data_IF_038864270378
#
_entry.id   IF_038864270378
#
_cell.length_a   1.000
_cell.length_b   1.000
_cell.length_c   1.000
_cell.angle_alpha   90.00
_cell.angle_beta   90.00
_cell.angle_gamma   90.00
#
_symmetry.space_group_name_H-M   'P 1'
#
loop_
_entity.id
_entity.type
_entity.pdbx_description
1 polymer ?
#
# COMPACT_ATOMS: atom_id res chain seq x y z
N UNK A 1 6.58 19.21 -19.89
CA UNK A 1 5.33 18.76 -18.69
C UNK A 1 5.28 17.59 -18.33
N UNK A 2 5.31 17.43 -16.44
CA UNK A 2 6.24 16.40 -15.34
C UNK A 2 4.73 15.39 -16.09
N UNK A 3 5.47 13.74 -15.74
CA UNK A 3 4.41 13.07 -16.54
C UNK A 3 3.26 12.57 -15.50
N UNK A 4 3.55 12.82 -14.03
CA UNK A 4 2.68 12.69 -12.78
C UNK A 4 1.35 13.79 -12.59
N UNK A 5 1.29 14.74 -13.71
CA UNK A 5 0.57 15.85 -14.36
C UNK A 5 -0.28 15.51 -15.05
N UNK A 6 -0.12 14.30 -15.78
CA UNK A 6 -0.54 14.22 -17.68
C UNK A 6 -1.25 12.81 -17.49
N UNK A 7 -2.36 12.68 -18.42
CA UNK A 7 -2.42 11.02 -18.76
C UNK A 7 -3.57 10.53 -17.69
N UNK A 8 -3.26 9.10 -17.40
CA UNK A 8 -3.81 8.65 -16.28
C UNK A 8 -3.22 9.00 -15.00
N UNK A 9 -1.98 9.70 -14.53
CA UNK A 9 -1.35 10.31 -13.17
C UNK A 9 -2.14 11.85 -12.96
N UNK A 10 -2.25 12.44 -14.08
CA UNK A 10 -3.27 14.05 -14.24
C UNK A 10 -4.11 13.59 -12.86
N UNK A 11 -3.79 14.95 -12.34
CA UNK A 11 -4.67 15.32 -11.06
C UNK A 11 -6.01 15.84 -11.13
N UNK A 12 -7.45 15.30 -11.01
CA UNK A 12 -8.59 16.10 -10.29
C UNK A 12 -8.43 17.51 -9.52
N UNK A 13 -9.45 18.43 -10.43
CA UNK A 13 -9.48 20.02 -9.81
C UNK A 13 -9.97 19.97 -8.74
N UNK A 14 -11.41 18.88 -8.35
CA UNK A 14 -12.29 19.41 -7.38
C UNK A 14 -12.46 18.49 -7.02
N UNK A 15 -13.11 18.39 -5.53
CA UNK A 15 -14.00 17.64 -4.80
C UNK A 15 -15.38 17.65 -5.33
N UNK A 16 -16.17 16.37 -5.21
CA UNK A 16 -17.48 16.75 -5.53
C UNK A 16 -18.12 15.49 -4.23
N UNK A 17 -19.68 15.61 -4.67
CA UNK A 17 -20.59 14.28 -4.15
C UNK A 17 -21.78 13.69 -5.20
N UNK A 18 -21.77 12.50 -5.29
CA UNK A 18 -23.26 12.18 -6.37
C UNK A 18 -23.62 10.76 -5.19
N UNK A 19 -25.10 10.72 -5.33
CA UNK A 19 -25.33 10.05 -4.98
C UNK A 19 -26.48 9.18 -6.38
N UNK A 20 -26.78 8.00 -6.19
CA UNK A 20 -27.86 7.16 -7.46
C UNK A 20 -26.95 6.65 -8.45
N UNK A 21 -25.03 6.15 -7.99
CA UNK A 21 -24.46 5.73 -9.13
C UNK A 21 -24.93 4.76 -10.01
N UNK A 22 -24.70 4.60 -11.28
CA UNK A 22 -24.90 4.20 -12.59
C UNK A 22 -24.36 2.67 -12.08
N UNK A 23 -24.69 1.53 -11.79
CA UNK A 23 -24.46 0.52 -11.65
C UNK A 23 -24.49 -0.79 -13.26
N UNK A 24 -23.60 -1.18 -13.82
CA UNK A 24 -23.25 -2.49 -14.70
C UNK A 24 -23.49 -3.45 -13.85
N UNK A 25 -24.35 -4.39 -14.53
CA UNK A 25 -24.34 -5.92 -13.50
C UNK A 25 -25.07 -6.01 -12.39
N UNK A 26 -24.86 -6.83 -11.43
CA UNK A 26 -25.65 -6.74 -10.53
C UNK A 26 -24.34 -6.38 -8.73
N UNK A 27 -24.85 -5.76 -8.30
CA UNK A 27 -23.78 -5.46 -7.05
C UNK A 27 -24.35 -7.03 -6.19
N UNK A 28 -23.00 -7.14 -5.52
CA UNK A 28 -23.41 -8.48 -4.66
C UNK A 28 -24.22 -7.87 -3.23
N UNK A 29 -25.54 -8.44 -2.98
CA UNK A 29 -26.42 -7.39 -1.88
C UNK A 29 -25.66 -7.79 -0.55
N UNK A 30 -24.60 -8.55 -0.13
CA UNK A 30 -24.00 -8.94 0.95
C UNK A 30 -22.76 -7.58 1.11
N UNK A 31 -22.40 -6.78 0.23
CA UNK A 31 -21.60 -5.82 0.41
C UNK A 31 -21.80 -5.08 0.38
N UNK A 32 -22.00 -4.29 2.48
CA UNK A 32 -22.27 -3.68 2.75
C UNK A 32 -21.22 -2.80 3.66
N UNK A 33 -20.25 -1.74 2.58
CA UNK A 33 -19.72 -1.23 3.05
C UNK A 33 -18.96 0.02 2.55
N UNK A 34 -17.88 0.48 2.84
CA UNK A 34 -17.00 1.40 1.60
C UNK A 34 -15.92 0.83 1.65
N UNK A 35 -15.79 1.27 -0.13
CA UNK A 35 -14.64 1.22 -0.61
C UNK A 35 -13.76 2.97 -0.68
N UNK A 36 -12.62 2.81 -0.14
CA UNK A 36 -11.69 3.99 0.20
C UNK A 36 -10.79 3.61 -0.50
N UNK A 37 -10.14 4.89 -1.34
CA UNK A 37 -9.17 4.94 -2.51
C UNK A 37 -8.11 6.03 -2.18
N UNK A 38 -6.67 5.85 -1.98
CA UNK A 38 -5.91 7.00 -1.27
C UNK A 38 -5.15 7.41 -2.82
N UNK A 39 -4.58 8.30 -2.87
CA UNK A 39 -3.44 8.56 -4.03
C UNK A 39 -3.06 9.76 -3.88
N UNK A 40 -1.90 10.64 -4.26
CA UNK A 40 -1.38 11.76 -4.46
C UNK A 40 -2.48 12.58 -5.31
N UNK A 41 -2.50 13.82 -5.21
CA UNK A 41 -3.15 14.88 -5.89
C UNK A 41 -3.12 16.16 -5.92
N UNK A 42 -2.19 16.79 -6.36
CA UNK A 42 -1.77 17.86 -5.97
C UNK A 42 -2.57 19.36 -6.36
N UNK A 43 -2.81 20.21 -5.90
CA UNK A 43 -3.91 21.34 -6.22
C UNK A 43 -3.88 22.02 -7.14
N UNK A 44 -5.23 22.72 -8.14
CA UNK A 44 -4.76 23.13 -9.13
C UNK A 44 -3.76 23.80 -9.19
N UNK A 45 -2.74 23.60 -10.46
CA UNK A 45 -2.02 24.80 -10.93
C UNK A 45 -0.36 24.27 -10.53
N UNK A 46 -0.35 23.00 -8.89
CA UNK A 46 0.67 22.98 -8.28
C UNK A 46 1.41 21.68 -8.83
N UNK A 47 2.82 22.38 -9.15
CA UNK A 47 3.85 21.07 -9.18
C UNK A 47 4.66 20.29 -8.11
N UNK A 48 4.46 19.45 -7.65
CA UNK A 48 5.06 19.15 -6.17
C UNK A 48 6.45 18.48 -6.45
N UNK A 49 6.73 18.64 -7.29
CA UNK A 49 8.28 17.80 -7.84
C UNK A 49 8.45 16.49 -7.74
N UNK A 50 7.50 15.61 -7.59
CA UNK A 50 7.53 14.00 -7.49
C UNK A 50 6.17 13.99 -7.45
N UNK A 51 6.09 12.62 -7.32
CA UNK A 51 4.37 11.80 -8.02
C UNK A 51 4.16 11.77 -6.44
N UNK A 52 4.78 11.32 -5.31
CA UNK A 52 4.78 10.67 -4.35
C UNK A 52 4.18 11.99 -3.00
N UNK A 53 4.57 13.72 -3.65
CA UNK A 53 4.07 14.36 -3.03
C UNK A 53 3.11 15.30 -2.93
N UNK A 54 2.87 14.90 -3.60
CA UNK A 54 1.31 15.45 -3.93
C UNK A 54 0.30 14.89 -2.95
N UNK A 55 -0.51 16.24 -2.52
CA UNK A 55 -1.48 16.02 -1.13
C UNK A 55 -2.54 14.45 -1.44
N UNK A 56 -2.73 14.05 -0.19
CA UNK A 56 -3.89 12.89 -0.19
C UNK A 56 -5.40 13.19 -0.42
N UNK A 57 -5.67 12.42 -1.43
CA UNK A 57 -7.07 12.58 -1.85
C UNK A 57 -7.63 11.23 -1.71
N UNK A 58 -9.24 11.16 -1.30
CA UNK A 58 -9.02 10.13 -0.63
C UNK A 58 -10.22 9.64 -1.88
N UNK A 59 -10.68 8.87 -2.32
CA UNK A 59 -12.04 8.23 -3.54
C UNK A 59 -12.29 7.19 -2.76
N UNK A 60 -13.71 7.45 -2.30
CA UNK A 60 -14.96 6.47 -1.42
C UNK A 60 -16.30 6.45 -2.02
N UNK A 61 -16.44 4.79 -2.31
CA UNK A 61 -17.64 4.67 -2.98
C UNK A 61 -18.51 3.31 -1.70
N UNK A 62 -19.46 4.52 -1.22
CA UNK A 62 -20.42 3.41 -0.50
C UNK A 62 -21.32 2.61 -1.49
N UNK A 63 -21.87 1.31 -0.68
CA UNK A 63 -22.39 0.08 -1.49
C UNK A 63 -23.09 -0.42 -0.13
N UNK A 64 -24.49 -0.83 -0.40
CA UNK A 64 -25.68 -1.27 0.42
C UNK A 64 -26.46 -1.95 -0.14
N UNK A 65 -26.90 -2.98 -0.18
CA UNK A 65 -28.40 -3.57 -0.23
C UNK A 65 -28.09 -3.62 -1.75
N UNK A 66 -26.82 -3.70 -2.58
CA UNK A 66 -27.00 -4.19 -3.76
C UNK A 66 -26.95 -2.42 -4.54
N UNK A 67 -26.67 -1.81 -4.36
CA UNK A 67 -26.73 -0.36 -4.55
C UNK A 67 -25.59 0.27 -3.85
N UNK A 68 -25.13 1.48 -5.16
CA UNK A 68 -23.58 2.31 -5.15
C UNK A 68 -24.54 3.70 -4.62
N UNK A 69 -24.88 3.84 -2.92
CA UNK A 69 -25.55 4.71 -2.84
C UNK A 69 -24.98 6.40 -2.71
N UNK A 70 -23.51 6.14 -2.83
CA UNK A 70 -22.49 7.04 -3.19
C UNK A 70 -21.40 7.55 -3.20
N UNK A 71 -20.68 8.35 -4.47
CA UNK A 71 -19.00 8.55 -4.75
C UNK A 71 -18.77 9.86 -4.21
N UNK A 72 -17.59 10.21 -3.18
CA UNK A 72 -17.52 11.06 -2.79
C UNK A 72 -15.87 11.49 -2.69
N UNK A 73 -14.94 12.45 -3.47
CA UNK A 73 -13.27 12.22 -3.60
C UNK A 73 -13.14 13.88 -2.07
N UNK A 74 -12.38 13.45 -1.76
CA UNK A 74 -11.94 14.65 -0.27
C UNK A 74 -10.21 14.88 0.02
N UNK A 75 -9.90 16.10 -0.50
CA UNK A 75 -8.50 16.42 -0.03
C UNK A 75 -8.60 15.67 1.56
N UNK A 76 -7.89 15.14 2.03
CA UNK A 76 -7.71 14.94 3.52
C UNK A 76 -6.80 16.66 3.69
N UNK A 77 -7.78 16.75 4.86
CA UNK A 77 -7.61 19.02 5.17
C UNK A 77 -6.43 18.27 6.35
N UNK A 78 -5.32 18.48 5.86
CA UNK A 78 -3.75 18.13 6.39
C UNK A 78 -3.12 19.60 6.91
N UNK A 79 -2.54 19.79 7.40
CA UNK A 79 -1.68 21.08 8.07
C UNK A 79 -0.75 21.53 6.83
N UNK A 80 -0.27 20.35 6.00
CA UNK A 80 0.84 20.42 4.64
C UNK A 80 -0.67 20.75 3.81
N UNK A 81 -1.69 20.67 3.88
CA UNK A 81 -2.44 21.37 2.47
C UNK A 81 -2.80 22.89 2.88
N UNK A 82 -3.15 22.75 4.41
CA UNK A 82 -3.23 24.29 5.10
C UNK A 82 -1.76 25.47 4.84
N UNK A 83 -0.85 24.95 4.26
CA UNK A 83 0.39 25.46 4.13
C UNK A 83 1.04 25.93 4.78
N UNK A 84 1.30 24.45 6.03
CA UNK A 84 2.63 24.11 7.26
C UNK A 84 3.20 23.45 6.60
N UNK A 85 4.86 24.03 6.95
CA UNK A 85 6.07 23.17 6.55
C UNK A 85 6.39 22.23 7.13
N UNK A 86 6.64 20.10 6.67
CA UNK A 86 7.09 19.71 7.13
C UNK A 86 8.53 19.55 7.99
N UNK A 87 9.05 20.44 7.50
CA UNK A 87 10.66 20.82 7.99
C UNK A 87 10.51 22.19 8.55
N UNK A 88 10.69 22.44 9.89
CA UNK A 88 11.05 23.58 10.78
C UNK A 88 12.36 23.50 11.33
N UNK A 89 12.80 24.40 12.06
CA UNK A 89 13.61 24.97 13.04
C UNK A 89 14.04 23.51 13.44
N UNK A 90 13.21 23.29 14.24
CA UNK A 90 13.13 22.18 15.40
C UNK A 90 13.57 20.60 15.06
N UNK A 91 13.18 20.80 13.37
CA UNK A 91 12.40 19.15 13.17
C UNK A 91 11.74 18.86 12.14
N UNK A 92 11.14 17.51 11.32
CA UNK A 92 9.87 17.72 10.95
C UNK A 92 8.49 17.54 11.87
N UNK A 93 8.03 18.20 11.35
CA UNK A 93 6.52 18.58 12.01
C UNK A 93 5.60 17.39 11.36
N UNK A 94 5.24 16.41 11.96
CA UNK A 94 4.89 14.94 11.47
C UNK A 94 3.22 15.13 11.79
N UNK A 95 3.12 16.20 11.69
CA UNK A 95 1.60 16.96 11.81
C UNK A 95 1.07 17.51 10.31
N UNK A 96 2.26 18.08 10.03
CA UNK A 96 2.18 18.84 8.76
C UNK A 96 3.00 17.67 7.28
N UNK A 97 2.13 16.77 7.27
CA UNK A 97 2.19 15.70 5.72
C UNK A 97 1.33 15.31 4.83
N UNK A 98 1.60 15.22 4.17
CA UNK A 98 0.34 14.64 3.05
C UNK A 98 -0.95 13.64 3.36
N UNK A 99 -0.71 13.29 3.58
CA UNK A 99 -1.34 11.73 4.05
C UNK A 99 -1.85 11.11 2.63
N UNK A 100 -1.36 10.70 1.93
CA UNK A 100 -1.28 10.24 0.37
C UNK A 100 -1.39 8.87 0.05
N UNK A 101 -1.36 7.84 1.05
CA UNK A 101 -0.48 6.78 0.82
C UNK A 101 -1.70 5.26 0.74
N UNK A 102 -2.09 5.16 2.23
CA UNK A 102 -2.76 4.43 2.00
C UNK A 102 -4.39 4.85 3.24
N UNK A 103 -5.26 3.93 3.30
CA UNK A 103 -6.24 4.75 3.73
C UNK A 103 -6.70 3.16 4.31
N UNK A 104 -6.43 3.01 6.08
CA UNK A 104 -6.84 1.80 6.63
C UNK A 104 -8.35 2.57 7.65
N UNK A 105 -9.12 0.82 8.43
CA UNK A 105 -9.79 0.93 9.32
C UNK A 105 -8.97 0.31 10.44
N UNK A 106 -8.78 0.79 11.83
CA UNK A 106 -8.17 0.44 12.96
C UNK A 106 -8.84 0.88 14.25
N UNK A 107 -9.43 -0.28 14.88
CA UNK A 107 -10.56 -0.03 16.69
C UNK A 107 -11.40 1.00 16.24
N UNK A 108 -12.23 0.75 15.34
CA UNK A 108 -13.47 1.91 15.01
C UNK A 108 -12.95 3.09 14.26
N UNK A 109 -11.54 3.34 14.02
CA UNK A 109 -11.66 4.83 13.09
C UNK A 109 -10.71 4.74 11.82
N UNK A 110 -10.88 5.41 11.17
CA UNK A 110 -10.27 5.34 9.56
C UNK A 110 -9.06 6.40 9.41
N UNK A 111 -8.07 5.89 8.84
CA UNK A 111 -6.55 6.44 9.14
C UNK A 111 -6.04 6.79 7.54
N UNK A 112 -5.58 7.93 7.11
CA UNK A 112 -5.31 8.18 6.09
C UNK A 112 -3.71 8.13 5.98
N UNK A 113 -3.12 7.65 5.69
CA UNK A 113 -1.79 7.34 6.05
C UNK A 113 -0.51 7.68 5.04
N UNK A 114 0.75 8.14 5.58
CA UNK A 114 2.19 8.59 4.67
C UNK A 114 3.53 8.43 5.52
N UNK A 115 3.98 7.65 5.04
CA UNK A 115 5.50 6.69 6.29
C UNK A 115 6.04 7.91 6.52
N UNK A 116 6.00 9.24 5.89
CA UNK A 116 6.48 10.84 6.72
C UNK A 116 6.07 11.43 7.88
N UNK A 117 5.17 10.90 8.39
CA UNK A 117 4.51 11.48 9.52
C UNK A 117 3.00 10.15 10.52
N UNK A 118 2.13 11.23 11.01
CA UNK A 118 1.25 10.70 11.85
C UNK A 118 0.31 10.58 10.66
N UNK A 119 -0.76 9.23 10.86
CA UNK A 119 -1.54 9.11 10.65
C UNK A 119 -2.83 9.91 10.80
N UNK A 120 -3.40 10.35 9.65
CA UNK A 120 -4.86 11.69 9.85
C UNK A 120 -6.10 10.82 9.76
N UNK A 121 -6.64 10.99 11.08
CA UNK A 121 -8.25 10.34 11.17
C UNK A 121 -9.20 10.78 10.56
N UNK A 122 -10.21 10.24 10.10
CA UNK A 122 -11.48 10.57 8.96
C UNK A 122 -12.76 10.05 9.38
N UNK A 123 -13.09 10.59 9.52
CA UNK A 123 -14.98 9.91 9.30
C UNK A 123 -14.99 9.37 8.19
N UNK A 124 -16.37 7.92 8.62
CA UNK A 124 -16.86 7.09 7.41
C UNK A 124 -17.53 8.54 6.10
N UNK A 125 -17.99 9.44 6.03
CA UNK A 125 -18.19 10.06 5.19
C UNK A 125 -16.68 11.15 4.19
N UNK A 126 -15.80 10.83 4.72
CA UNK A 126 -14.42 11.51 4.35
C UNK A 126 -14.05 12.84 5.17
N UNK A 127 -14.86 13.13 5.97
CA UNK A 127 -14.56 14.38 6.53
C UNK A 127 -12.76 14.28 7.54
N UNK A 128 -12.42 14.97 7.60
CA UNK A 128 -10.61 14.88 8.52
C UNK A 128 -10.84 15.36 9.87
N UNK A 129 -10.53 14.35 11.11
CA UNK A 129 -10.78 14.62 12.11
C UNK A 129 -9.60 15.33 12.64
N UNK A 130 -8.36 14.92 12.13
CA UNK A 130 -7.00 15.65 12.09
C UNK A 130 -5.71 14.35 12.32
N UNK A 131 -4.45 14.78 12.56
CA UNK A 131 -3.59 14.27 13.09
C UNK A 131 -3.48 13.25 14.30
N UNK A 132 -3.26 12.07 14.24
CA UNK A 132 -3.38 11.07 15.37
C UNK A 132 -2.26 10.68 15.73
N UNK A 133 -1.39 10.94 17.55
CA UNK A 133 -0.33 10.77 17.90
C UNK A 133 -0.33 9.65 19.08
N UNK A 134 -1.97 9.27 19.13
CA UNK A 134 -2.14 7.73 20.04
C UNK A 134 -1.91 8.14 21.28
N UNK A 135 -2.58 9.86 21.74
CA UNK A 135 -2.61 9.98 23.04
C UNK A 135 -1.42 10.53 23.20
N UNK A 136 -0.53 11.32 22.65
CA UNK A 136 0.74 11.64 22.67
C UNK A 136 1.95 10.71 22.70
N UNK A 137 1.57 9.14 22.36
CA UNK A 137 2.49 7.92 23.15
C UNK A 137 3.46 7.64 21.81
N UNK A 138 2.80 7.99 20.06
CA UNK A 138 3.84 7.73 19.23
C UNK A 138 4.54 9.27 18.75
N UNK A 139 5.46 9.43 18.84
CA UNK A 139 6.42 10.30 18.41
C UNK A 139 8.01 9.89 17.21
N UNK A 140 7.24 8.88 16.53
CA UNK A 140 7.95 8.56 15.32
C UNK A 140 6.97 8.92 14.23
N UNK A 141 7.44 8.92 12.78
CA UNK A 141 6.37 8.21 11.75
C UNK A 141 6.03 7.11 11.83
N UNK A 142 4.39 6.85 10.68
CA UNK A 142 3.86 5.68 10.83
C UNK A 142 4.11 5.27 9.70
N UNK A 143 4.21 3.85 9.14
CA UNK A 143 4.59 3.64 7.98
C UNK A 143 2.64 3.34 7.30
N UNK A 144 2.61 3.65 5.65
CA UNK A 144 1.61 3.50 5.36
C UNK A 144 0.97 2.22 5.37
N UNK A 145 1.47 1.31 5.69
CA UNK A 145 1.53 -0.55 5.86
C UNK A 145 1.53 -0.93 7.09
N UNK A 146 0.50 -0.64 7.66
CA UNK A 146 0.77 -1.63 9.16
C UNK A 146 -0.20 -2.38 8.77
N UNK A 147 0.13 -4.25 9.43
CA UNK A 147 -0.56 -4.95 9.39
C UNK A 147 -1.27 -5.49 10.60
N UNK A 148 -2.62 -5.90 10.49
CA UNK A 148 -3.26 -5.87 11.47
C UNK A 148 -3.64 -7.36 11.29
N UNK A 149 -3.59 -8.24 12.82
CA UNK A 149 -3.23 -9.81 13.09
C UNK A 149 -5.21 -10.05 13.05
N UNK A 150 -5.11 -10.71 12.19
CA UNK A 150 -6.71 -11.25 11.95
C UNK A 150 -7.20 -11.96 13.49
N UNK A 151 -6.07 -12.49 13.88
CA UNK A 151 -6.19 -13.32 14.95
C UNK A 151 -6.72 -12.44 16.27
N UNK A 152 -5.50 -11.76 16.92
CA UNK A 152 -5.71 -10.86 18.14
C UNK A 152 -6.19 -9.70 18.20
N UNK A 153 -6.19 -8.66 16.48
CA UNK A 153 -6.90 -8.04 16.63
C UNK A 153 -6.05 -6.44 16.33
N UNK A 154 -4.61 -7.00 17.19
CA UNK A 154 -3.35 -6.10 17.25
C UNK A 154 -2.57 -5.54 15.84
N UNK A 155 -2.27 -4.24 15.54
CA UNK A 155 -2.14 -3.27 14.46
C UNK A 155 -0.78 -3.33 14.83
N UNK A 156 0.46 -4.24 13.87
CA UNK A 156 1.54 -3.97 13.91
C UNK A 156 2.09 -2.84 12.94
N UNK A 157 2.93 -1.92 13.43
CA UNK A 157 3.62 -1.00 12.56
C UNK A 157 5.00 -0.21 12.67
N UNK A 158 5.30 0.54 11.81
CA UNK A 158 6.94 1.30 12.40
C UNK A 158 6.93 2.55 12.01
N UNK A 159 7.81 3.29 12.81
CA UNK A 159 8.42 4.44 11.78
C UNK A 159 10.08 4.31 11.74
N UNK A 160 10.40 4.43 10.31
CA UNK A 160 11.78 5.03 9.91
C UNK A 160 12.37 6.59 9.50
N UNK A 161 13.23 6.57 9.90
CA UNK A 161 14.00 8.03 10.12
C UNK A 161 15.38 8.43 9.49
N UNK A 162 15.54 9.39 8.94
CA UNK A 162 17.10 9.61 8.34
C UNK A 162 18.16 10.22 9.80
N UNK A 163 17.37 9.78 10.63
CA UNK A 163 18.16 10.18 12.16
C UNK A 163 18.07 9.14 12.75
N UNK A 164 18.95 8.73 13.81
CA UNK A 164 18.78 7.84 14.51
C UNK A 164 17.79 8.00 15.91
N UNK A 165 16.67 7.21 16.59
CA UNK A 165 16.66 5.44 15.80
C UNK A 165 15.74 5.19 14.53
N UNK A 166 17.39 4.92 13.35
CA UNK A 166 16.38 4.92 12.10
C UNK A 166 15.29 3.89 11.95
N UNK A 167 15.01 3.03 12.71
CA UNK A 167 13.62 1.80 12.47
C UNK A 167 13.39 2.04 14.11
N UNK A 168 11.60 2.46 14.24
CA UNK A 168 11.16 2.18 15.35
C UNK A 168 10.22 1.25 15.09
N UNK A 169 9.68 -0.20 15.68
CA UNK A 169 8.77 -0.79 15.27
C UNK A 169 7.26 -0.40 16.85
N UNK A 170 6.22 -0.73 16.45
CA UNK A 170 5.30 -0.50 17.35
C UNK A 170 3.97 -1.30 17.36
N UNK A 171 3.49 -1.93 17.95
CA UNK A 171 1.96 -2.31 18.29
C UNK A 171 0.97 -1.56 18.91
N UNK A 172 -0.12 -1.65 18.23
CA UNK A 172 -1.31 -1.12 18.85
C UNK A 172 -2.48 -1.97 19.07
N UNK A 173 -3.01 -2.13 20.41
CA UNK A 173 -3.80 -3.10 20.73
C UNK A 173 -5.06 -3.58 20.04
N UNK A 174 -6.20 -4.63 19.90
CA UNK A 174 -7.39 -4.05 19.11
C UNK A 174 -8.16 -3.06 19.57
N UNK A 175 -8.04 -2.38 20.63
CA UNK A 175 -8.84 -1.27 20.89
C UNK A 175 -7.94 -0.13 20.70
N UNK A 176 -6.76 0.12 19.59
CA UNK A 176 -6.02 0.81 19.34
C UNK A 176 -5.38 2.08 20.55
N UNK A 177 -4.82 1.48 21.47
CA UNK A 177 -3.96 2.18 22.44
C UNK A 177 -2.59 1.64 22.05
N UNK A 178 -1.44 2.52 22.01
CA UNK A 178 -0.41 1.64 21.53
C UNK A 178 0.49 1.40 22.58
N UNK A 179 0.31 0.22 22.93
CA UNK A 179 0.86 -0.84 23.67
C UNK A 179 2.65 -1.28 23.72
N UNK A 180 2.78 -0.92 22.56
CA UNK A 180 4.31 -1.80 22.39
C UNK A 180 5.03 -0.65 21.37
N UNK A 181 6.99 0.16 21.82
CA UNK A 181 7.59 0.71 21.08
C UNK A 181 9.28 0.23 21.18
N UNK A 182 9.46 0.00 20.22
CA UNK A 182 10.88 -0.27 20.89
C UNK A 182 11.70 -0.50 18.91
N UNK A 183 12.89 0.37 19.09
CA UNK A 183 14.29 0.18 18.41
C UNK A 183 14.33 -0.51 17.91
N UNK A 184 14.89 -0.95 16.13
CA UNK A 184 15.21 -1.93 15.95
C UNK A 184 16.37 -1.64 15.26
N UNK A 185 17.36 -2.45 15.62
CA UNK A 185 18.53 -1.67 14.83
C UNK A 185 18.81 -2.15 13.34
N UNK A 186 19.20 -1.01 12.87
CA UNK A 186 19.59 -1.07 11.31
C UNK A 186 20.91 -0.03 11.08
N UNK A 187 21.55 -0.51 9.96
CA UNK A 187 23.14 0.59 10.13
C UNK A 187 22.61 1.62 9.84
N UNK A 188 22.26 2.23 8.79
CA UNK A 188 21.78 3.29 8.45
C UNK A 188 20.28 3.80 7.99
N UNK A 189 20.14 5.07 7.46
CA UNK A 189 18.88 5.54 7.23
C UNK A 189 18.07 5.13 5.49
N UNK A 190 17.45 3.55 5.58
CA UNK A 190 17.37 2.91 4.72
C UNK A 190 15.39 3.27 4.78
N UNK A 191 15.30 3.31 2.90
CA UNK A 191 13.48 3.92 2.96
C UNK A 191 12.58 2.30 3.43
N UNK A 192 12.25 2.23 4.69
CA UNK A 192 11.39 0.85 4.62
C UNK A 192 9.97 1.17 4.42
N UNK A 193 9.31 0.77 2.93
CA UNK A 193 8.15 1.04 2.69
C UNK A 193 7.24 0.00 3.61
N UNK A 194 7.28 -1.60 3.38
CA UNK A 194 6.76 -2.35 3.96
C UNK A 194 6.94 -3.26 4.63
N UNK A 195 6.69 -3.69 5.35
CA UNK A 195 7.03 -5.02 6.17
C UNK A 195 5.85 -6.40 6.42
N UNK A 196 6.47 -7.55 6.76
CA UNK A 196 5.44 -8.60 6.85
C UNK A 196 5.26 -8.71 8.57
N UNK A 197 3.82 -9.24 8.84
CA UNK A 197 4.62 -10.16 10.17
C UNK A 197 4.08 -11.79 9.72
N UNK A 198 4.40 -12.65 10.56
CA UNK A 198 3.70 -14.53 10.52
C UNK A 198 2.98 -13.82 12.30
N UNK A 199 2.72 -15.51 12.16
CA UNK A 199 2.01 -15.73 13.66
C UNK A 199 3.02 -15.51 14.45
N UNK A 200 4.04 -15.57 14.97
CA UNK A 200 5.23 -15.65 15.64
C UNK A 200 6.27 -14.38 15.52
N UNK A 201 6.10 -13.87 14.41
CA UNK A 201 7.24 -13.38 13.60
C UNK A 201 6.77 -11.63 13.16
N UNK A 202 7.89 -10.68 13.21
CA UNK A 202 7.96 -9.99 12.06
C UNK A 202 9.12 -9.87 11.42
N UNK A 203 8.65 -9.55 10.35
CA UNK A 203 9.48 -9.80 9.08
C UNK A 203 10.25 -7.84 8.18
N UNK A 204 11.78 -7.84 8.93
CA UNK A 204 12.20 -6.75 7.95
C UNK A 204 12.45 -6.36 6.97
N UNK A 205 12.45 -5.29 5.77
CA UNK A 205 13.30 -5.08 4.84
C UNK A 205 14.67 -4.22 4.58
N UNK A 206 15.49 -4.68 5.31
CA UNK A 206 16.65 -4.00 5.27
C UNK A 206 17.28 -3.91 3.88
N UNK A 207 16.74 -2.76 3.13
CA UNK A 207 17.31 -3.18 1.68
C UNK A 207 18.03 -1.70 1.11
N UNK A 208 18.51 -1.65 0.20
CA UNK A 208 19.72 -0.62 -0.61
C UNK A 208 19.19 0.46 -1.34
N UNK A 209 17.97 1.09 -0.62
CA UNK A 209 18.12 2.48 -1.02
C UNK A 209 17.47 3.23 0.44
N UNK A 210 18.76 3.87 -0.03
CA UNK A 210 19.06 5.26 1.15
C UNK A 210 18.67 6.28 1.25
N UNK A 211 18.60 7.11 2.66
CA UNK A 211 18.73 8.75 2.04
C UNK A 211 20.11 8.97 1.56
N UNK A 212 19.79 10.18 0.60
CA UNK A 212 20.44 10.71 0.24
C UNK A 212 20.81 12.18 0.10
N UNK A 213 21.48 12.75 1.09
CA UNK A 213 21.73 13.99 0.95
C UNK A 213 22.19 15.14 -0.32
N UNK A 214 22.54 14.58 -1.22
CA UNK A 214 22.58 15.20 -2.93
C UNK A 214 21.52 15.46 -3.44
N UNK A 215 20.13 14.55 -3.26
CA UNK A 215 19.36 14.42 -3.58
C UNK A 215 18.15 15.53 -2.88
N UNK A 216 18.58 16.04 -2.16
CA UNK A 216 17.67 17.71 -1.50
C UNK A 216 17.37 18.82 -2.30
N UNK A 217 16.26 18.99 -2.67
CA UNK A 217 15.62 19.84 -3.84
C UNK A 217 15.65 18.88 -4.43
N UNK A 218 15.82 17.61 -5.24
CA UNK A 218 16.02 16.98 -6.58
C UNK A 218 14.56 16.23 -6.17
N UNK A 219 13.66 16.41 -5.38
CA UNK A 219 12.20 15.20 -5.31
C UNK A 219 12.92 14.61 -4.12
N UNK A 220 12.13 13.39 -3.93
CA UNK A 220 12.60 12.85 -2.79
C UNK A 220 14.08 12.22 -2.42
N UNK A 221 14.98 12.39 -1.47
CA UNK A 221 15.82 12.68 -1.24
C UNK A 221 16.58 10.94 -0.42
N UNK A 222 16.03 10.23 -1.42
CA UNK A 222 16.41 8.58 -1.41
C UNK A 222 16.98 8.19 -2.72
N UNK A 223 17.93 7.18 -2.64
CA UNK A 223 18.48 6.79 -3.75
C UNK A 223 19.13 5.26 -3.61
N UNK A 224 19.26 4.37 -4.68
CA UNK A 224 20.05 2.81 -4.90
C UNK A 224 21.29 2.99 -3.72
N UNK A 225 21.88 2.91 -3.27
CA UNK A 225 23.52 2.54 -2.86
C UNK A 225 24.16 1.26 -2.67
N UNK A 226 24.91 1.18 -3.72
CA UNK A 226 25.43 -0.03 -3.79
C UNK A 226 26.61 -0.89 -2.58
N UNK A 227 26.89 0.04 -1.85
CA UNK A 227 27.64 -0.19 -0.75
C UNK A 227 26.27 -0.57 0.63
N UNK A 228 25.43 -0.41 0.61
CA UNK A 228 24.83 -1.01 2.02
C UNK A 228 24.28 -2.07 1.94
N UNK A 229 23.92 -2.32 1.12
CA UNK A 229 23.67 -4.54 1.10
C UNK A 229 22.34 -4.39 1.22
N UNK A 230 21.91 -5.72 1.23
CA UNK A 230 20.66 -5.72 1.47
C UNK A 230 20.33 -7.31 2.27
N UNK A 231 19.43 -7.25 3.52
CA UNK A 231 19.24 -8.34 4.12
C UNK A 231 17.63 -8.08 4.18
N UNK A 232 17.14 -9.38 4.84
CA UNK A 232 15.64 -9.59 5.85
C UNK A 232 15.99 -10.01 7.00
N UNK A 233 15.22 -9.11 7.72
CA UNK A 233 15.16 -9.72 9.00
C UNK A 233 14.47 -10.66 9.78
N UNK A 234 14.13 -11.56 10.51
CA UNK A 234 13.25 -12.24 11.21
C UNK A 234 13.35 -11.83 12.68
N UNK A 235 11.90 -11.28 13.62
CA UNK A 235 12.27 -10.80 14.51
C UNK A 235 10.83 -11.46 15.58
N UNK A 236 11.33 -13.20 16.15
CA UNK A 236 10.31 -13.40 17.28
C UNK A 236 9.49 -12.27 17.59
N UNK A 237 8.51 -11.96 17.99
CA UNK A 237 7.40 -11.16 18.69
C UNK A 237 7.92 -10.89 20.24
N UNK A 238 8.57 -10.34 20.88
CA UNK A 238 9.00 -9.89 21.86
C UNK A 238 10.84 -10.22 21.95
N UNK A 239 11.19 -10.53 20.41
CA UNK A 239 12.52 -11.01 20.84
C UNK A 239 13.31 -9.95 19.97
N UNK A 240 14.80 -10.59 19.75
CA UNK A 240 15.55 -10.11 18.95
C UNK A 240 15.64 -10.50 17.77
N UNK A 241 16.28 -9.34 16.84
CA UNK A 241 15.94 -9.78 14.70
C UNK A 241 17.04 -10.59 14.61
N UNK A 242 17.39 -12.02 13.77
CA UNK A 242 18.20 -12.49 13.31
C UNK A 242 17.94 -11.98 11.52
N UNK A 243 19.00 -11.66 11.22
CA UNK A 243 19.26 -11.17 9.79
C UNK A 243 19.60 -12.10 8.79
N UNK A 244 19.21 -11.85 7.52
CA UNK A 244 20.33 -12.94 6.44
C UNK A 244 20.03 -12.19 5.22
N UNK A 245 21.23 -12.42 5.06
CA UNK A 245 21.53 -11.88 3.76
C UNK A 245 20.92 -12.12 2.68
N UNK A 246 20.74 -11.62 1.79
CA UNK A 246 19.99 -11.61 0.39
C UNK A 246 20.30 -11.03 -1.19
N UNK A 247 20.73 -11.61 -1.96
CA UNK A 247 20.62 -10.54 -3.13
C UNK A 247 20.38 -8.92 -3.46
N UNK A 248 20.96 -8.35 -3.62
CA UNK A 248 20.50 -6.77 -3.58
C UNK A 248 19.00 -6.68 -4.13
N UNK A 249 18.06 -6.06 -3.82
CA UNK A 249 16.64 -5.23 -4.51
C UNK A 249 15.96 -4.95 -3.96
N UNK A 250 15.19 -3.97 -3.95
CA UNK A 250 14.08 -3.35 -4.05
C UNK A 250 13.20 -4.32 -3.77
N UNK A 251 12.05 -4.00 -1.96
CA UNK A 251 11.00 -4.29 -2.41
C UNK A 251 9.76 -3.14 -1.90
N UNK A 252 8.48 -2.60 -2.62
CA UNK A 252 7.73 -2.35 -2.01
C UNK A 252 6.53 -2.69 -1.36
N UNK A 253 5.79 -3.81 -2.16
CA UNK A 253 4.61 -4.49 -1.58
C UNK A 253 5.08 -5.69 -1.20
N UNK A 254 4.43 -6.45 -0.33
CA UNK A 254 4.64 -7.79 0.82
C UNK A 254 3.05 -8.08 0.25
N UNK A 255 3.38 -9.33 -0.43
CA UNK A 255 2.07 -9.97 -1.07
C UNK A 255 1.83 -10.85 0.88
N UNK A 256 2.16 -12.07 1.24
CA UNK A 256 1.88 -12.63 2.33
C UNK A 256 3.42 -13.16 2.96
N UNK A 257 3.41 -13.48 4.52
CA UNK A 257 4.21 -13.81 5.11
C UNK A 257 3.96 -15.40 5.58
N UNK A 258 4.34 -15.91 6.01
CA UNK A 258 3.55 -17.36 7.19
C UNK A 258 4.76 -18.55 7.11
N UNK A 259 4.44 -19.16 8.44
CA UNK A 259 5.33 -20.08 8.98
C UNK A 259 4.95 -21.26 8.31
N UNK A 260 6.53 -21.85 7.91
CA UNK A 260 6.20 -23.51 7.64
C UNK A 260 7.18 -24.26 7.58
N UNK A 261 7.34 -25.12 9.00
CA UNK A 261 8.08 -25.83 9.08
C UNK A 261 9.20 -25.19 10.23
N UNK A 262 8.96 -24.46 10.79
CA UNK A 262 10.41 -23.54 11.16
C UNK A 262 10.76 -22.43 10.51
N UNK A 263 10.61 -22.62 9.08
CA UNK A 263 10.70 -21.48 8.53
C UNK A 263 9.74 -20.22 8.04
N UNK A 264 10.33 -19.13 7.68
CA UNK A 264 9.61 -17.87 7.13
C UNK A 264 9.66 -18.13 6.01
N UNK A 265 8.12 -18.20 5.23
CA UNK A 265 8.20 -17.79 3.88
C UNK A 265 7.42 -16.85 3.54
N UNK A 266 8.41 -16.01 2.48
CA UNK A 266 7.74 -14.50 2.00
C UNK A 266 7.51 -14.50 0.63
N UNK A 267 6.13 -14.31 0.46
CA UNK A 267 5.89 -13.43 -1.45
C UNK A 267 5.57 -12.14 -1.36
N UNK A 268 6.60 -11.28 -2.14
CA UNK A 268 6.58 -10.01 -2.61
C UNK A 268 6.93 -9.87 -3.84
N UNK A 269 7.06 -8.87 -3.98
CA UNK A 269 7.29 -7.59 -5.71
C UNK A 269 8.71 -7.15 -5.29
N UNK A 270 9.61 -7.96 -6.22
CA UNK A 270 10.80 -7.48 -6.40
C UNK A 270 11.16 -6.92 -7.29
N UNK A 271 11.62 -5.62 -7.20
CA UNK A 271 12.52 -4.75 -8.01
C UNK A 271 14.38 -5.57 -8.03
N UNK A 272 14.86 -5.31 -9.20
CA UNK A 272 16.38 -5.26 -9.67
C UNK A 272 16.53 -3.94 -9.59
N UNK A 273 18.10 -3.47 -8.92
CA UNK A 273 18.68 -2.43 -9.52
C UNK A 273 18.37 -1.33 -10.47
N UNK A 274 18.32 -1.94 -11.51
CA UNK A 274 18.23 -1.69 -12.79
C UNK A 274 16.30 -1.35 -13.12
N UNK A 275 15.41 -1.87 -12.94
CA UNK A 275 14.33 -2.01 -12.29
C UNK A 275 13.84 -0.62 -11.95
N UNK A 276 14.40 -0.67 -10.45
CA UNK A 276 14.02 0.43 -9.52
C UNK A 276 14.48 1.68 -9.68
N UNK A 277 15.77 1.73 -10.77
CA UNK A 277 16.38 2.51 -11.39
C UNK A 277 15.53 3.61 -11.85
N UNK A 278 15.15 2.29 -12.77
CA UNK A 278 14.29 3.37 -13.70
C UNK A 278 12.91 3.80 -13.36
N UNK A 279 12.28 2.90 -12.66
CA UNK A 279 11.40 3.01 -12.22
C UNK A 279 11.30 4.55 -10.99
N UNK A 280 12.40 4.69 -10.62
CA UNK A 280 12.52 5.83 -9.55
C UNK A 280 12.82 7.22 -10.26
N UNK A 281 13.35 6.73 -11.44
CA UNK A 281 13.41 8.63 -12.29
C UNK A 281 12.08 8.77 -13.00
N UNK A 282 11.20 8.12 -13.26
CA UNK A 282 9.99 8.50 -14.17
C UNK A 282 9.05 9.26 -12.92
N UNK A 283 8.82 8.41 -11.74
CA UNK A 283 8.05 9.21 -10.69
C UNK A 283 8.64 10.46 -10.22
N UNK A 284 9.98 10.48 -10.29
CA UNK A 284 10.50 11.88 -9.87
C UNK A 284 10.59 12.81 -11.02
N UNK A 285 9.92 12.60 -12.23
CA UNK A 285 9.76 13.47 -13.36
C UNK A 285 11.21 13.96 -13.93
N UNK A 286 12.33 12.81 -13.96
CA UNK A 286 13.53 13.70 -14.52
C UNK A 286 13.95 12.82 -15.62
N UNK A 287 13.12 12.56 -16.30
CA UNK A 287 13.13 11.85 -17.91
C UNK A 287 12.97 12.77 -19.03
N UNK A 288 13.20 12.98 -20.46
CA UNK A 288 12.43 12.74 -21.76
C UNK A 288 12.98 11.44 -22.08
N UNK A 289 11.82 10.87 -22.81
CA UNK A 289 11.90 10.07 -24.23
C UNK A 289 12.42 8.51 -23.73
N UNK A 290 11.66 7.22 -24.43
CA UNK A 290 12.36 6.23 -25.06
C UNK A 290 12.85 4.68 -24.56
N UNK A 291 13.36 4.51 -23.39
CA UNK A 291 13.66 3.24 -22.84
C UNK A 291 12.42 2.86 -21.75
N UNK A 292 12.34 1.68 -22.00
CA UNK A 292 11.20 1.06 -20.66
C UNK A 292 11.74 -0.25 -20.00
N UNK A 293 12.24 0.07 -19.12
CA UNK A 293 12.01 -1.19 -18.09
C UNK A 293 11.05 -1.38 -17.08
N UNK A 294 10.10 -1.22 -17.42
CA UNK A 294 9.00 -1.44 -16.24
C UNK A 294 9.56 -3.57 -15.95
N UNK A 295 9.77 -3.37 -14.89
CA UNK A 295 10.27 -4.90 -14.50
C UNK A 295 9.97 -5.60 -13.17
N UNK A 296 8.66 -5.31 -12.40
CA UNK A 296 8.80 -5.91 -11.41
C UNK A 296 8.38 -7.53 -11.30
N UNK A 297 8.72 -8.36 -10.77
CA UNK A 297 8.09 -10.01 -10.62
C UNK A 297 8.02 -10.14 -9.15
N UNK A 298 7.14 -11.16 -9.16
CA UNK A 298 6.86 -11.77 -7.79
C UNK A 298 7.88 -12.88 -7.69
N UNK A 299 8.07 -12.64 -6.53
CA UNK A 299 9.33 -13.45 -5.65
C UNK A 299 9.03 -13.86 -4.38
N UNK A 300 9.54 -15.42 -4.12
CA UNK A 300 9.04 -16.07 -2.95
C UNK A 300 10.50 -15.95 -2.14
N UNK A 301 10.66 -15.94 -1.10
CA UNK A 301 12.12 -16.20 0.09
C UNK A 301 11.69 -17.25 1.08
N UNK A 302 12.60 -18.38 1.27
CA UNK A 302 12.19 -19.08 2.31
C UNK A 302 13.63 -18.51 3.12
N UNK A 303 13.31 -18.02 4.29
CA UNK A 303 14.30 -17.96 5.81
C UNK A 303 14.09 -18.65 6.68
N UNK A 304 15.23 -19.36 6.74
CA UNK A 304 15.50 -20.80 7.80
C UNK A 304 16.11 -20.31 9.29
N UNK A 305 15.45 -19.88 10.19
CA UNK A 305 16.35 -19.55 11.25
C UNK A 305 17.22 -20.39 12.11
N UNK A 306 16.95 -21.69 11.81
CA UNK A 306 17.19 -23.09 12.27
C UNK A 306 18.69 -22.92 11.39
N UNK A 307 19.23 -22.76 10.15
CA UNK A 307 20.27 -22.74 9.48
C UNK A 307 21.15 -21.60 9.22
N UNK A 308 20.35 -20.13 9.68
CA UNK A 308 21.03 -18.84 9.22
C UNK A 308 20.59 -19.01 7.65
N UNK A 309 19.71 -19.61 6.83
CA UNK A 309 19.86 -19.49 5.34
C UNK A 309 18.54 -18.79 4.76
N UNK A 310 18.83 -18.22 3.35
CA UNK A 310 17.78 -17.51 3.13
C UNK A 310 17.97 -18.14 1.71
N UNK A 311 16.54 -18.76 0.88
CA UNK A 311 17.02 -18.73 -0.52
C UNK A 311 15.43 -17.99 -1.42
N UNK A 312 16.15 -17.72 -2.82
CA UNK A 312 14.69 -17.14 -3.25
C UNK A 312 14.02 -17.45 -5.04
N UNK A 313 13.66 -17.77 -5.41
CA UNK A 313 12.97 -18.29 -6.22
C UNK A 313 11.87 -17.26 -6.74
N UNK A 314 12.08 -16.42 -8.14
CA UNK A 314 11.34 -16.45 -8.68
C UNK A 314 9.81 -17.10 -9.31
N UNK A 315 8.69 -16.32 -8.89
CA UNK A 315 7.19 -17.20 -8.70
C UNK A 315 6.58 -16.89 -10.36
N UNK A 316 7.15 -15.47 -10.95
CA UNK A 316 6.50 -15.11 -11.97
C UNK A 316 7.29 -13.80 -12.90
N UNK A 317 7.37 -13.94 -14.15
CA UNK A 317 8.57 -12.86 -14.84
C UNK A 317 7.72 -11.61 -15.37
N UNK A 318 6.54 -11.98 -15.15
CA UNK A 318 5.56 -10.77 -15.37
C UNK A 318 6.03 -9.66 -15.02
N UNK A 319 5.19 -8.06 -15.12
CA UNK A 319 5.62 -7.18 -14.56
C UNK A 319 4.44 -6.83 -13.48
N UNK A 320 4.20 -6.85 -12.82
CA UNK A 320 3.19 -6.98 -11.05
C UNK A 320 3.55 -6.11 -10.28
N UNK A 321 2.60 -5.47 -9.75
CA UNK A 321 2.12 -5.12 -8.16
C UNK A 321 1.58 -4.83 -7.74
N UNK A 322 1.36 -4.45 -6.68
CA UNK A 322 0.28 -3.99 -5.24
C UNK A 322 -0.30 -5.70 -5.52
N UNK A 323 0.47 -6.76 -4.67
CA UNK A 323 -0.23 -7.62 -4.33
C UNK A 323 -1.16 -7.56 -3.04
N UNK A 324 -2.15 -8.16 -3.49
CA UNK A 324 -3.41 -8.40 -2.57
C UNK A 324 -3.91 -10.15 -2.11
N UNK A 325 -4.41 -10.20 -1.46
CA UNK A 325 -4.92 -11.59 -0.64
C UNK A 325 -5.68 -11.33 0.29
N UNK A 326 -6.57 -12.52 0.68
CA UNK A 326 -7.47 -12.70 1.52
C UNK A 326 -6.57 -12.46 3.30
N UNK A 327 -6.59 -10.90 3.55
CA UNK A 327 -6.64 -10.67 4.58
C UNK A 327 -6.89 -11.49 5.89
N UNK A 328 -7.58 -12.27 6.23
CA UNK A 328 -8.11 -13.46 7.79
C UNK A 328 -7.00 -14.25 7.42
N UNK A 329 -5.91 -14.41 6.31
CA UNK A 329 -4.78 -15.19 6.18
C UNK A 329 -3.71 -14.43 6.20
N UNK A 330 -3.53 -12.95 6.66
CA UNK A 330 -2.50 -12.25 6.97
C UNK A 330 -1.59 -13.27 8.13
N UNK A 331 -0.70 -12.97 7.95
CA UNK A 331 0.65 -13.86 8.50
C UNK A 331 0.41 -15.56 8.77
N UNK A 332 -0.20 -16.00 8.17
CA UNK A 332 -0.46 -17.28 7.72
C UNK A 332 -0.48 -17.72 6.58
N UNK A 333 -0.07 -19.00 6.61
CA UNK A 333 -0.66 -20.11 4.87
C UNK A 333 -1.76 -19.67 4.25
N UNK A 334 -1.50 -18.97 2.94
CA UNK A 334 -2.28 -18.17 2.11
C UNK A 334 -1.90 -18.98 0.71
N UNK A 335 -3.23 -19.38 0.01
CA UNK A 335 -2.86 -20.45 -0.55
C UNK A 335 -2.73 -19.17 -2.13
N UNK A 336 -3.58 -18.26 -2.12
CA UNK A 336 -4.60 -17.06 -3.29
C UNK A 336 -3.53 -15.70 -3.33
N UNK A 337 -3.13 -15.52 -4.14
CA UNK A 337 -2.29 -13.89 -4.30
C UNK A 337 -3.05 -13.64 -5.43
N UNK A 338 -3.18 -11.70 -5.28
CA UNK A 338 -3.69 -11.09 -6.14
C UNK A 338 -2.99 -9.97 -6.93
N UNK A 339 -2.42 -10.13 -7.97
CA UNK A 339 -1.24 -8.50 -8.53
C UNK A 339 -1.83 -8.20 -9.75
N UNK A 340 -1.81 -6.20 -9.85
CA UNK A 340 -2.11 -6.18 -11.31
C UNK A 340 -1.26 -5.44 -11.99
N UNK A 341 -1.37 -6.02 -13.23
CA UNK A 341 -0.62 -5.13 -14.52
C UNK A 341 -1.24 -3.82 -14.78
N UNK A 342 -0.56 -3.27 -15.61
CA UNK A 342 -0.86 -2.37 -16.43
C UNK A 342 -2.40 -2.08 -17.29
N UNK A 343 -2.78 -3.35 -17.32
CA UNK A 343 -4.62 -3.60 -18.22
C UNK A 343 -4.70 -4.76 -17.46
N UNK A 344 -4.18 -5.73 -16.79
CA UNK A 344 -5.10 -6.51 -15.87
C UNK A 344 -4.73 -7.43 -14.73
N UNK A 345 -5.72 -7.95 -14.37
CA UNK A 345 -5.46 -8.52 -13.13
C UNK A 345 -4.94 -10.01 -12.95
N UNK A 346 -4.23 -10.43 -12.10
CA UNK A 346 -3.64 -11.54 -12.05
C UNK A 346 -3.75 -12.35 -10.74
N UNK A 347 -4.66 -13.97 -10.64
CA UNK A 347 -4.52 -14.46 -10.14
C UNK A 347 -3.42 -15.50 -9.79
N UNK A 348 -2.65 -16.30 -8.91
CA UNK A 348 -1.72 -16.89 -8.82
C UNK A 348 -2.44 -18.17 -8.08
N UNK A 349 -2.27 -19.23 -7.37
CA UNK A 349 -2.29 -20.70 -6.91
C UNK A 349 -0.62 -21.12 -6.17
N UNK A 350 -0.70 -20.43 -5.02
CA UNK A 350 0.76 -20.48 -4.53
C UNK A 350 1.27 -22.07 -4.24
N UNK A 351 0.21 -22.64 -4.54
CA UNK A 351 0.24 -24.24 -3.90
C UNK A 351 0.65 -25.29 -5.12
N UNK A 352 0.24 -24.65 -6.42
CA UNK A 352 0.46 -25.23 -8.02
C UNK A 352 1.31 -24.56 -8.60
N UNK A 353 1.80 -23.25 -8.19
CA UNK A 353 2.77 -22.69 -8.97
C UNK A 353 1.65 -22.06 -10.34
N UNK A 354 0.14 -22.30 -10.30
CA UNK A 354 -0.44 -21.84 -11.79
C UNK A 354 -1.08 -20.38 -11.29
N UNK A 355 -1.49 -20.01 -12.49
CA UNK A 355 -1.63 -18.54 -12.54
C UNK A 355 -2.99 -18.20 -13.46
N UNK A 356 -4.19 -17.42 -13.23
CA UNK A 356 -5.28 -17.21 -14.38
C UNK A 356 -4.96 -15.59 -14.24
N UNK A 357 -5.23 -15.13 -15.51
CA UNK A 357 -5.39 -13.84 -16.12
C UNK A 357 -6.48 -13.04 -16.28
N UNK A 358 -6.70 -11.95 -15.51
CA UNK A 358 -8.43 -11.10 -16.12
C UNK A 358 -7.69 -9.88 -16.79
N UNK A 359 -7.48 -10.09 -18.55
CA UNK A 359 -7.65 -8.97 -19.12
C UNK A 359 -8.82 -7.77 -19.12
N UNK A 360 -8.69 -6.59 -18.47
CA UNK A 360 -9.71 -5.72 -18.43
C UNK A 360 -9.34 -4.93 -19.47
N UNK A 361 -8.92 -4.20 -20.72
CA UNK A 361 -8.04 -3.48 -21.65
C UNK A 361 -8.74 -1.91 -20.42
N UNK A 362 -8.49 -1.66 -19.38
CA UNK A 362 -8.39 -0.38 -18.52
C UNK A 362 -6.85 -1.17 -17.35
N UNK A 363 -6.71 0.57 -17.01
CA UNK A 363 -5.56 0.31 -16.11
C UNK A 363 -6.40 0.07 -14.81
N UNK A 364 -6.32 -0.97 -13.90
CA UNK A 364 -6.50 -1.30 -12.78
C UNK A 364 -5.64 -0.24 -11.66
N UNK A 365 -6.48 0.10 -10.57
CA UNK A 365 -5.40 0.24 -8.97
C UNK A 365 -5.65 -1.34 -8.36
N UNK A 366 -5.18 -1.13 -7.34
CA UNK A 366 -5.24 -1.93 -6.34
C UNK A 366 -6.44 -2.78 -6.32
N UNK A 367 -5.74 -3.93 -6.23
CA UNK A 367 -7.28 -4.99 -6.70
C UNK A 367 -7.63 -5.54 -5.07
N UNK A 368 -8.58 -5.17 -4.43
CA UNK A 368 -8.75 -5.35 -3.07
C UNK A 368 -9.57 -6.77 -2.86
N UNK A 369 -9.07 -7.56 -1.74
CA UNK A 369 -10.11 -9.09 -1.65
C UNK A 369 -10.78 -8.88 -0.34
N UNK A 370 -12.09 -9.16 -0.96
CA UNK A 370 -13.40 -8.85 -0.11
C UNK A 370 -14.09 -10.30 0.33
N UNK A 371 -13.71 -11.02 1.78
CA UNK A 371 -14.11 -11.96 1.57
C UNK A 371 -15.96 -12.24 1.54
N UNK A 372 -16.87 -13.11 1.09
CA UNK A 372 -18.29 -13.07 0.99
C UNK A 372 -18.57 -13.35 2.36
N UNK A 373 -19.92 -13.44 2.64
CA UNK A 373 -20.66 -13.70 3.98
C UNK A 373 -21.17 -15.27 3.72
N UNK A 374 -20.46 -16.58 4.70
CA UNK A 374 -20.44 -17.45 4.56
C UNK A 374 -19.57 -18.82 3.67
N UNK A 375 -18.75 -17.90 3.40
CA UNK A 375 -17.50 -18.20 2.56
C UNK A 375 -17.34 -19.73 2.84
N UNK A 376 -17.17 -20.65 2.02
CA UNK A 376 -16.35 -22.10 2.06
C UNK A 376 -15.30 -22.38 1.06
N UNK A 377 -14.24 -21.31 0.93
CA UNK A 377 -12.77 -21.26 0.16
C UNK A 377 -12.13 -20.09 0.90
N UNK A 378 -11.13 -20.34 0.64
CA UNK A 378 -9.85 -18.59 0.75
C UNK A 378 -10.42 -18.01 -0.10
N UNK A 379 -10.39 -18.31 -1.64
CA UNK A 379 -10.83 -17.16 -2.69
C UNK A 379 -12.06 -17.17 -2.53
N UNK A 380 -13.09 -17.63 -2.01
CA UNK A 380 -14.63 -17.55 -2.20
C UNK A 380 -14.83 -16.06 -1.31
N UNK A 381 -14.53 -15.11 -2.42
CA UNK A 381 -15.05 -13.38 -1.91
C UNK A 381 -15.15 -12.87 -3.30
N UNK A 382 -14.56 -11.37 -3.50
CA UNK A 382 -14.87 -10.50 -4.57
C UNK A 382 -13.74 -9.94 -4.39
N UNK A 383 -13.12 -9.43 -5.68
CA UNK A 383 -11.69 -8.43 -6.00
C UNK A 383 -12.54 -7.08 -6.46
N UNK A 384 -12.36 -6.04 -5.77
CA UNK A 384 -12.39 -4.60 -5.81
C UNK A 384 -11.67 -3.53 -6.45
N UNK A 385 -11.72 -3.21 -7.55
CA UNK A 385 -10.62 -2.49 -7.79
C UNK A 385 -11.09 -0.81 -8.39
N UNK A 386 -10.66 -0.02 -8.41
CA UNK A 386 -11.21 1.17 -9.38
C UNK A 386 -10.12 1.30 -10.44
N UNK A 387 -10.83 0.82 -11.19
CA UNK A 387 -10.07 0.43 -13.19
C UNK A 387 -10.44 2.14 -14.03
N UNK A 388 -9.21 2.27 -14.80
CA UNK A 388 -9.69 3.72 -15.37
C UNK A 388 -9.34 3.59 -16.76
N UNK A 389 -10.25 3.92 -17.87
CA UNK A 389 -10.11 4.09 -19.22
C UNK A 389 -8.35 4.75 -19.49
N UNK A 390 -7.81 3.92 -20.10
CA UNK A 390 -6.34 4.18 -20.97
C UNK A 390 -6.31 5.49 -21.48
N UNK A 391 -7.43 5.95 -21.83
CA UNK A 391 -7.27 7.42 -22.08
C UNK A 391 -7.14 8.53 -20.87
N UNK A 392 -7.50 8.02 -19.90
CA UNK A 392 -7.95 8.56 -18.63
C UNK A 392 -9.30 8.97 -18.09
N UNK A 393 -10.43 8.89 -19.67
CA UNK A 393 -11.33 9.68 -19.66
C UNK A 393 -12.38 9.37 -18.77
N UNK A 394 -12.02 7.98 -18.02
CA UNK A 394 -13.36 8.22 -16.92
C UNK A 394 -12.60 6.81 -15.96
N UNK A 395 -13.81 6.93 -15.16
CA UNK A 395 -13.13 5.32 -13.73
C UNK A 395 -14.65 4.83 -13.90
N UNK A 396 -14.36 3.57 -13.23
CA UNK A 396 -15.45 2.67 -12.40
C UNK A 396 -14.76 1.93 -11.07
N UNK A 397 -15.75 1.62 -10.57
CA UNK A 397 -15.23 0.83 -9.63
C UNK A 397 -15.79 -0.62 -9.64
N UNK A 398 -14.61 -1.53 -10.65
CA UNK A 398 -15.03 -3.52 -10.70
C UNK A 398 -15.45 -3.93 -9.39
N UNK A 399 -16.32 -5.34 -9.42
CA UNK A 399 -16.19 -5.48 -9.14
C UNK A 399 -16.41 -7.21 -10.19
N UNK A 400 -15.30 -8.08 -9.55
CA UNK A 400 -14.81 -9.39 -9.99
C UNK A 400 -15.45 -10.67 -8.97
N UNK A 401 -15.49 -11.44 -9.21
CA UNK A 401 -15.57 -13.16 -8.30
C UNK A 401 -14.05 -13.41 -8.14
N UNK A 402 -13.52 -13.22 -7.21
CA UNK A 402 -12.49 -13.36 -6.54
C UNK A 402 -12.02 -14.96 -6.69
N UNK A 403 -12.56 -15.75 -6.95
CA UNK A 403 -12.15 -17.41 -7.57
C UNK A 403 -11.91 -17.07 -8.87
N UNK A 404 -13.27 -17.21 -9.91
CA UNK A 404 -13.35 -17.33 -10.86
C UNK A 404 -12.51 -16.03 -12.40
N UNK A 405 -12.45 -14.85 -11.48
CA UNK A 405 -12.18 -13.25 -12.10
C UNK A 405 -13.27 -13.05 -12.98
N UNK A 406 -14.26 -13.86 -12.87
CA UNK A 406 -15.53 -13.40 -13.76
C UNK A 406 -16.69 -12.19 -13.60
N UNK A 407 -16.38 -11.00 -14.39
CA UNK A 407 -17.64 -10.08 -13.97
C UNK A 407 -18.85 -10.18 -13.25
N UNK A 408 -18.66 -9.24 -11.72
CA UNK A 408 -20.38 -9.62 -11.32
C UNK A 408 -20.54 -8.35 -11.54
N UNK A 409 -19.98 -6.73 -11.23
CA UNK A 409 -20.64 -5.39 -11.54
C UNK A 409 -19.78 -4.47 -11.70
N UNK A 410 -19.92 -3.43 -12.42
CA UNK A 410 -19.23 -1.95 -12.13
C UNK A 410 -19.77 -0.91 -11.38
N UNK A 411 -19.52 -0.35 -11.01
CA UNK A 411 -20.18 1.29 -10.48
C UNK A 411 -19.21 2.58 -11.36
N UNK A 412 -20.21 3.18 -12.23
CA UNK A 412 -19.72 4.37 -12.69
C UNK A 412 -19.37 5.21 -12.25
N UNK A 413 -18.70 5.66 -11.70
CA UNK A 413 -17.68 7.02 -11.13
C UNK A 413 -17.98 8.22 -11.72
N UNK A 414 -18.48 9.53 -11.44
CA UNK A 414 -18.94 10.64 -11.55
C UNK A 414 -17.49 11.88 -12.63
N UNK A 415 -16.68 11.24 -11.83
CA UNK A 415 -15.26 11.61 -11.48
C UNK A 415 -14.32 10.62 -11.82
N UNK A 416 -13.42 10.94 -13.19
CA UNK A 416 -12.05 9.88 -13.09
C UNK A 416 -11.16 9.83 -12.24
N UNK A 417 -10.69 8.99 -11.69
CA UNK A 417 -9.76 8.79 -10.60
C UNK A 417 -8.12 8.46 -10.70
N UNK A 418 -7.31 9.54 -10.41
CA UNK A 418 -6.02 9.59 -11.24
C UNK A 418 -5.22 7.89 -10.57
N UNK A 419 -4.30 7.91 -11.37
CA UNK A 419 -3.18 6.30 -10.96
C UNK A 419 -3.46 7.04 -9.17
N UNK A 420 -3.25 6.39 -8.20
CA UNK A 420 -2.78 6.40 -7.09
C UNK A 420 -2.09 5.31 -6.57
N UNK A 421 -2.43 4.84 -5.11
CA UNK A 421 -1.66 3.92 -4.29
C UNK A 421 -3.06 3.23 -3.47
N UNK A 422 -3.21 3.01 -2.73
CA UNK A 422 -3.66 1.85 -1.73
C UNK A 422 -5.65 2.21 -1.58
N UNK A 423 -5.91 1.01 -1.88
CA UNK A 423 -7.72 1.12 -1.58
C UNK A 423 -8.09 -0.31 -0.86
N UNK A 424 -8.69 -0.10 0.34
CA UNK A 424 -9.27 -0.80 1.15
C UNK A 424 -10.91 -1.17 1.19
N UNK A 425 -11.06 -2.08 1.52
CA UNK A 425 -12.95 -2.26 1.78
C UNK A 425 -13.04 -2.67 3.50
N UNK A 426 -13.91 -1.60 3.41
CA UNK A 426 -14.12 -0.96 5.01
C UNK A 426 -15.61 -1.46 5.30
N UNK A 427 -15.58 -2.80 5.77
CA UNK A 427 -16.99 -3.13 6.19
C UNK A 427 -17.95 -2.60 6.98
N UNK A 428 -19.19 -2.59 7.24
CA UNK A 428 -20.21 -1.62 8.13
C UNK A 428 -19.84 -2.40 9.21
N UNK A 429 -20.16 -1.80 10.51
CA UNK A 429 -19.93 -2.52 11.68
C UNK A 429 -20.92 -3.52 12.52
#
# INVERSE_FOLDING_TARGET
>A
MSLYLEGLLAPVDDEIEAVGLPVTGELPPELAGRYFRNGPNPLPGQDPGHWFAGHGMIHGVRIADGRAEWYRNRWVQTRRLAGDDYLTETGPDRKAVTANTNVIRHADKIYALVEAGFPYELTPELDTVGPCDFGGRLTTSMTAHPKQDPVTGELHFFGYSVFPPFLTYHRLDARGELVESREIAVPGPTMMHDFAITENHVIWLDLPVTFDAERIGKGLAFDWSDSYGARIGVMPRGGDVQWFDVDPCYVFHVGNAHEDQGRIVLDAVRYTRDKFTSTWREISGTTNLTDFAVGTSLYRWILDPATGKATEEMRDERNVEFPSFNEDRLGRPSRFLYTVTETAIVKYDTDTGGNEIKELGKAPGEAEFVHKQNAKGEDDGWLMSIVTELDGSGSELLVLDARTLEFAASVRLPRRVPTGFHGNWLPDA
#
